data_IF_322720050317
#
_entry.id   IF_322720050317
#
_cell.length_a   1.000
_cell.length_b   1.000
_cell.length_c   1.000
_cell.angle_alpha   90.00
_cell.angle_beta   90.00
_cell.angle_gamma   90.00
#
_symmetry.space_group_name_H-M   'P 1'
#
loop_
_entity.id
_entity.type
_entity.pdbx_description
1 polymer ?
#
# COMPACT_ATOMS: atom_id res chain seq x y z
N UNK A 1 -10.28 -0.01 -35.09
CA UNK A 1 -10.18 1.49 -35.16
C UNK A 1 -8.90 2.68 -34.12
N UNK A 2 -8.32 3.07 -34.55
CA UNK A 2 -7.17 3.92 -34.12
C UNK A 2 -7.84 4.72 -33.51
N UNK A 3 -8.44 4.79 -31.86
CA UNK A 3 -8.49 6.59 -31.33
C UNK A 3 -7.59 7.55 -31.09
N UNK A 4 -7.80 8.04 -32.72
CA UNK A 4 -6.67 8.61 -33.06
C UNK A 4 -6.84 10.51 -32.68
N UNK A 5 -7.60 10.27 -31.28
CA UNK A 5 -7.90 11.68 -30.67
C UNK A 5 -8.08 11.69 -29.22
N UNK A 6 -7.93 10.39 -28.60
CA UNK A 6 -7.45 10.37 -27.32
C UNK A 6 -6.34 10.76 -26.82
N UNK A 7 -6.05 11.78 -25.88
CA UNK A 7 -4.83 11.90 -24.95
C UNK A 7 -5.53 12.15 -23.39
N UNK A 8 -4.35 11.47 -22.58
CA UNK A 8 -5.36 11.28 -21.06
C UNK A 8 -4.71 12.53 -20.49
N UNK A 9 -3.42 13.05 -21.43
CA UNK A 9 -2.79 14.18 -20.27
C UNK A 9 -3.35 15.52 -21.47
N UNK A 10 -3.68 15.71 -22.75
CA UNK A 10 -4.75 16.80 -22.79
C UNK A 10 -5.69 16.81 -22.61
N UNK A 11 -6.53 15.66 -22.25
CA UNK A 11 -7.87 15.80 -21.72
C UNK A 11 -7.98 15.78 -20.21
N UNK A 12 -6.77 16.15 -19.79
CA UNK A 12 -6.62 16.48 -18.27
C UNK A 12 -7.22 17.88 -18.09
N UNK A 13 -7.32 18.05 -16.43
CA UNK A 13 -7.71 19.63 -16.05
C UNK A 13 -6.65 20.09 -15.88
N UNK A 14 -6.54 20.84 -17.36
CA UNK A 14 -5.23 22.13 -17.32
C UNK A 14 -4.84 22.78 -16.40
N UNK A 15 -5.85 23.16 -15.38
CA UNK A 15 -5.56 23.92 -14.07
C UNK A 15 -4.59 23.14 -13.49
N UNK A 16 -4.51 21.89 -12.82
CA UNK A 16 -3.40 20.83 -12.32
C UNK A 16 -2.63 21.53 -12.91
N UNK A 17 -2.02 21.20 -13.97
CA UNK A 17 -0.95 21.33 -14.74
C UNK A 17 0.13 22.81 -14.41
N UNK A 18 -0.82 24.01 -14.58
CA UNK A 18 -0.57 25.10 -14.32
C UNK A 18 -0.11 25.19 -12.92
N UNK A 19 -0.63 24.69 -11.71
CA UNK A 19 -0.79 24.92 -10.59
C UNK A 19 1.52 24.78 -10.60
N UNK A 20 2.19 23.88 -11.02
CA UNK A 20 3.28 23.83 -10.81
C UNK A 20 3.82 25.12 -11.09
N UNK A 21 4.39 25.61 -10.34
CA UNK A 21 5.41 26.87 -10.40
C UNK A 21 7.21 26.65 -10.72
N UNK A 22 7.26 25.68 -10.64
CA UNK A 22 8.97 25.05 -10.59
C UNK A 22 9.67 25.76 -9.81
N UNK A 23 9.33 25.96 -8.43
CA UNK A 23 9.95 26.57 -7.94
C UNK A 23 11.48 25.45 -6.93
N UNK A 24 10.71 24.44 -7.05
CA UNK A 24 11.92 23.13 -6.72
C UNK A 24 11.65 22.77 -4.88
N UNK A 25 10.76 23.20 -4.26
CA UNK A 25 10.71 22.52 -3.05
C UNK A 25 10.37 21.48 -3.36
N UNK A 26 9.80 20.26 -3.89
CA UNK A 26 9.60 18.75 -4.18
C UNK A 26 10.72 18.58 -4.53
N UNK A 27 11.75 18.85 -4.71
CA UNK A 27 13.15 18.22 -5.36
C UNK A 27 14.45 17.36 -3.86
N UNK A 28 14.23 18.19 -2.68
CA UNK A 28 14.92 17.43 -1.45
C UNK A 28 14.02 16.21 -0.95
N UNK A 29 12.67 16.04 -1.46
CA UNK A 29 11.66 15.22 -1.08
C UNK A 29 11.69 13.85 -2.11
N UNK A 30 12.21 13.77 -3.50
CA UNK A 30 12.11 13.13 -4.11
C UNK A 30 13.57 11.97 -4.34
N UNK A 31 13.16 10.50 -3.67
CA UNK A 31 13.68 9.60 -3.65
C UNK A 31 14.67 9.39 -5.33
N UNK A 32 14.52 9.70 -6.52
CA UNK A 32 14.50 9.48 -7.95
C UNK A 32 15.73 10.74 -8.19
N UNK A 33 15.33 11.50 -7.76
CA UNK A 33 15.95 13.14 -8.09
C UNK A 33 17.36 13.27 -7.32
N UNK A 34 17.28 12.60 -5.59
CA UNK A 34 18.12 12.40 -5.04
C UNK A 34 19.55 11.35 -5.32
N UNK A 35 18.84 10.48 -6.01
CA UNK A 35 19.93 9.19 -6.86
C UNK A 35 20.57 9.71 -7.91
N UNK A 36 19.90 10.81 -8.69
CA UNK A 36 20.39 10.93 -9.95
C UNK A 36 20.88 12.92 -10.21
N UNK A 37 20.55 13.32 -9.26
CA UNK A 37 20.46 14.71 -9.47
C UNK A 37 19.82 14.98 -10.88
N UNK A 38 19.13 14.30 -11.48
CA UNK A 38 18.45 14.51 -12.64
C UNK A 38 17.07 15.38 -12.68
N UNK A 39 17.25 16.83 -13.45
CA UNK A 39 16.11 17.11 -13.55
C UNK A 39 14.67 16.21 -14.26
N UNK A 40 15.02 15.72 -14.80
CA UNK A 40 14.38 14.83 -15.84
C UNK A 40 13.38 14.03 -14.66
N UNK A 41 14.43 13.41 -14.06
CA UNK A 41 13.92 12.90 -12.77
C UNK A 41 13.18 13.23 -11.90
N UNK A 42 13.38 14.63 -11.31
CA UNK A 42 12.22 14.99 -10.71
C UNK A 42 10.95 15.37 -10.50
N UNK A 43 10.57 15.72 -9.46
CA UNK A 43 8.80 15.93 -9.42
C UNK A 43 8.35 17.22 -10.23
N UNK A 44 9.07 18.06 -10.98
CA UNK A 44 8.37 19.33 -11.60
C UNK A 44 9.27 19.06 -13.04
N UNK A 45 10.01 18.36 -12.93
CA UNK A 45 11.11 18.16 -14.35
C UNK A 45 9.49 16.75 -15.05
N UNK A 46 9.22 16.16 -14.11
CA UNK A 46 7.92 15.35 -15.07
C UNK A 46 6.45 15.58 -15.19
N UNK A 47 6.03 17.05 -14.28
CA UNK A 47 5.52 17.82 -14.71
C UNK A 47 5.47 18.97 -16.00
N UNK A 48 6.93 18.76 -16.13
CA UNK A 48 7.16 20.32 -17.09
C UNK A 48 7.03 19.29 -18.59
N UNK A 49 7.58 17.48 -18.57
CA UNK A 49 7.13 16.86 -19.89
C UNK A 49 6.00 16.88 -19.54
N UNK A 50 4.96 16.65 -18.66
CA UNK A 50 3.73 16.19 -19.17
C UNK A 50 2.92 17.43 -19.70
N UNK A 51 3.35 18.42 -19.02
CA UNK A 51 2.24 20.02 -19.80
C UNK A 51 3.30 20.11 -20.96
N UNK A 52 4.09 19.94 -21.62
CA UNK A 52 4.77 19.94 -23.04
C UNK A 52 4.17 19.27 -23.92
N UNK A 53 3.72 17.89 -23.59
CA UNK A 53 2.91 16.95 -24.35
C UNK A 53 1.48 17.52 -24.46
N UNK A 54 0.80 18.01 -23.10
CA UNK A 54 0.01 18.55 -23.10
C UNK A 54 -0.26 19.92 -24.29
N UNK A 55 -0.10 20.70 -24.28
CA UNK A 55 0.62 21.40 -25.17
C UNK A 55 1.04 21.44 -26.55
N UNK A 56 1.08 20.09 -26.35
CA UNK A 56 1.23 19.63 -27.72
C UNK A 56 2.74 20.18 -28.66
N UNK A 57 3.94 20.34 -27.31
CA UNK A 57 5.19 20.42 -28.16
C UNK A 57 6.14 19.42 -27.69
N UNK A 58 5.69 18.23 -27.16
CA UNK A 58 6.37 16.80 -27.40
C UNK A 58 5.71 15.92 -27.63
N UNK A 59 6.00 14.97 -28.27
CA UNK A 59 5.05 13.85 -28.22
C UNK A 59 5.25 13.15 -27.04
N UNK A 60 4.16 12.05 -26.28
CA UNK A 60 4.23 10.78 -25.57
C UNK A 60 5.82 9.96 -25.79
N UNK A 61 7.05 9.80 -25.69
CA UNK A 61 7.91 8.97 -26.19
C UNK A 61 8.47 7.88 -25.40
N UNK A 62 9.35 6.98 -25.69
CA UNK A 62 9.95 6.25 -24.85
C UNK A 62 10.52 6.22 -23.33
N UNK A 63 11.27 7.76 -23.53
CA UNK A 63 12.45 8.32 -22.55
C UNK A 63 11.05 9.03 -21.50
N UNK A 64 10.35 9.32 -22.03
CA UNK A 64 9.07 9.90 -21.10
C UNK A 64 8.55 8.77 -20.30
N UNK A 65 7.98 7.83 -21.05
CA UNK A 65 7.74 6.42 -20.37
C UNK A 65 8.33 6.02 -19.12
N UNK A 66 9.59 5.91 -19.47
CA UNK A 66 10.99 5.42 -18.40
C UNK A 66 11.02 6.13 -17.51
N UNK A 67 10.77 7.57 -17.10
CA UNK A 67 10.81 8.46 -16.18
C UNK A 67 9.33 8.15 -15.88
N UNK A 68 8.42 7.73 -16.56
CA UNK A 68 7.04 8.06 -15.30
C UNK A 68 7.36 6.43 -14.75
N UNK A 69 7.65 5.22 -15.51
CA UNK A 69 8.15 3.93 -14.57
C UNK A 69 8.87 4.53 -13.46
N UNK A 70 9.96 5.42 -13.26
CA UNK A 70 11.29 5.31 -12.65
C UNK A 70 10.76 6.14 -11.40
N UNK A 71 9.23 7.17 -11.41
CA UNK A 71 8.92 7.20 -10.34
C UNK A 71 8.60 6.86 -9.36
N UNK A 72 8.30 6.40 -7.84
CA UNK A 72 7.63 5.54 -6.94
C UNK A 72 6.66 5.92 -7.08
N UNK A 73 5.95 6.89 -7.47
CA UNK A 73 4.57 7.63 -6.65
C UNK A 73 4.62 7.14 -5.03
N UNK A 74 5.56 7.89 -4.20
CA UNK A 74 5.55 7.97 -3.38
C UNK A 74 4.44 9.40 -2.38
N UNK A 75 4.52 9.81 -3.60
CA UNK A 75 3.92 11.65 -3.25
C UNK A 75 4.40 12.22 -2.24
N UNK A 76 5.79 12.13 -1.88
CA UNK A 76 6.26 13.11 -0.77
C UNK A 76 6.52 14.66 -1.05
N UNK A 77 6.60 14.76 -3.18
CA UNK A 77 6.47 15.84 -3.84
C UNK A 77 5.17 16.68 -3.38
N UNK A 78 4.23 15.78 -3.54
CA UNK A 78 2.26 16.12 -3.03
C UNK A 78 2.57 17.39 -1.72
N UNK A 79 2.62 16.57 -0.88
CA UNK A 79 2.99 17.32 0.89
C UNK A 79 4.10 18.10 0.67
N UNK A 80 5.08 18.39 0.28
CA UNK A 80 5.99 19.27 0.14
C UNK A 80 5.73 20.98 -0.98
N UNK A 81 4.74 20.63 -1.87
CA UNK A 81 4.24 21.38 -2.62
C UNK A 81 4.00 22.78 -1.95
N UNK A 82 4.19 23.74 -1.96
CA UNK A 82 3.08 25.15 -1.35
C UNK A 82 2.22 25.84 -2.49
N UNK A 83 2.08 25.26 -3.70
CA UNK A 83 1.09 25.63 -4.11
C UNK A 83 0.03 23.88 -4.52
N UNK A 84 0.07 23.16 -4.12
CA UNK A 84 -0.53 21.96 -4.26
C UNK A 84 -1.34 20.83 -5.00
N UNK A 85 -0.12 20.67 -5.55
CA UNK A 85 -0.35 20.15 -7.35
C UNK A 85 -0.51 18.55 -6.79
N UNK A 86 -1.82 18.60 -7.70
CA UNK A 86 -2.31 16.88 -7.48
C UNK A 86 -1.40 15.76 -8.40
N UNK A 87 -0.08 15.83 -7.72
CA UNK A 87 0.79 15.11 -8.36
C UNK A 87 0.17 13.35 -8.30
N UNK A 88 -0.66 12.95 -7.77
CA UNK A 88 -1.37 11.56 -8.02
C UNK A 88 -2.43 11.68 -9.14
N UNK A 89 -3.16 12.19 -9.57
CA UNK A 89 -3.85 12.58 -10.57
C UNK A 89 -2.91 12.56 -11.67
N UNK A 90 -1.88 13.14 -11.84
CA UNK A 90 -0.80 13.89 -12.80
C UNK A 90 -0.08 12.37 -12.92
N UNK A 91 0.26 11.50 -11.83
CA UNK A 91 1.02 10.32 -12.54
C UNK A 91 0.40 9.21 -12.64
N UNK A 92 -1.04 8.91 -12.49
CA UNK A 92 -2.07 8.00 -12.88
C UNK A 92 -2.30 7.62 -14.41
N UNK A 93 -2.43 9.55 -14.66
CA UNK A 93 -2.90 9.26 -16.19
C UNK A 93 -2.12 9.02 -16.59
N UNK A 94 -0.72 10.20 -16.36
CA UNK A 94 0.59 9.64 -17.42
C UNK A 94 1.16 8.35 -17.56
N UNK A 95 0.86 7.36 -16.86
CA UNK A 95 1.12 5.68 -16.96
C UNK A 95 0.26 5.60 -17.48
N UNK A 96 -0.96 5.69 -17.66
CA UNK A 96 -2.54 5.52 -18.12
C UNK A 96 -2.22 5.33 -19.72
N UNK A 97 -1.25 6.70 -20.05
CA UNK A 97 -1.28 7.20 -21.32
C UNK A 97 -0.09 6.60 -22.26
N UNK A 98 0.80 6.02 -21.12
CA UNK A 98 1.90 5.51 -21.47
C UNK A 98 1.85 4.11 -22.04
N UNK A 99 0.37 3.54 -20.82
CA UNK A 99 0.43 2.47 -21.37
C UNK A 99 -0.93 2.13 -22.68
N UNK A 100 -1.43 2.89 -23.01
CA UNK A 100 -2.81 2.83 -24.17
C UNK A 100 -1.98 3.70 -25.51
N UNK A 101 -0.57 3.58 -25.35
CA UNK A 101 0.73 4.01 -26.57
C UNK A 101 1.27 2.95 -26.50
N UNK A 102 1.49 1.94 -25.73
CA UNK A 102 2.47 0.65 -25.86
C UNK A 102 3.85 1.13 -25.82
N UNK A 103 4.04 2.03 -25.03
CA UNK A 103 5.71 2.40 -25.52
C UNK A 103 6.68 1.65 -25.06
N UNK A 104 6.50 0.54 -23.92
CA UNK A 104 6.88 -0.06 -23.18
C UNK A 104 7.17 -1.68 -23.26
N UNK A 105 5.89 -1.83 -24.38
CA UNK A 105 5.27 -3.07 -24.75
C UNK A 105 7.06 -4.10 -25.15
N UNK A 106 6.46 -4.91 -25.15
CA UNK A 106 7.26 -6.21 -24.89
C UNK A 106 6.94 -7.36 -24.37
N UNK A 107 7.85 -8.69 -25.08
CA UNK A 107 6.83 -10.20 -24.86
C UNK A 107 6.35 -10.13 -23.76
N UNK A 108 7.54 -10.37 -22.60
CA UNK A 108 8.10 -10.88 -21.20
C UNK A 108 6.97 -9.70 -20.39
N UNK A 109 7.19 -8.27 -20.78
CA UNK A 109 6.54 -7.50 -19.52
C UNK A 109 5.35 -7.48 -20.04
N UNK A 110 4.71 -7.57 -21.27
CA UNK A 110 3.28 -7.76 -21.34
C UNK A 110 2.19 -9.20 -21.13
N UNK A 111 3.72 -10.23 -21.12
CA UNK A 111 3.00 -11.53 -20.55
C UNK A 111 2.78 -11.35 -19.18
N UNK A 112 4.14 -11.10 -18.42
CA UNK A 112 4.20 -10.79 -16.74
C UNK A 112 2.48 -9.98 -16.63
N UNK A 113 2.07 -9.04 -17.31
CA UNK A 113 1.02 -8.04 -17.28
C UNK A 113 -0.59 -9.06 -16.87
N UNK A 114 -0.08 -9.38 -18.16
CA UNK A 114 -1.79 -9.99 -18.36
C UNK A 114 -1.85 -11.20 -17.27
N UNK A 115 -0.73 -11.43 -17.09
CA UNK A 115 -1.00 -13.00 -16.28
C UNK A 115 -1.25 -12.48 -14.40
N UNK A 116 -0.03 -11.75 -14.32
CA UNK A 116 -0.22 -11.08 -13.09
C UNK A 116 -1.23 -10.23 -12.43
N UNK A 117 -1.19 -8.99 -13.29
CA UNK A 117 -2.33 -7.57 -12.76
C UNK A 117 -3.66 -8.45 -13.43
N UNK A 118 -3.68 -8.99 -14.84
CA UNK A 118 -5.04 -8.94 -15.51
C UNK A 118 -5.95 -10.66 -15.11
N UNK A 119 -4.96 -11.83 -14.57
CA UNK A 119 -5.21 -12.81 -14.36
C UNK A 119 -5.53 -13.39 -12.66
N UNK A 120 -4.13 -12.85 -12.41
CA UNK A 120 -3.70 -13.63 -10.72
C UNK A 120 -4.53 -12.54 -9.60
N UNK A 121 -4.18 -11.19 -10.07
CA UNK A 121 -4.90 -10.31 -9.01
C UNK A 121 -6.44 -9.55 -9.03
N UNK A 122 -6.95 -9.96 -10.30
CA UNK A 122 -8.48 -9.90 -10.97
C UNK A 122 -9.43 -10.55 -9.87
N UNK A 123 -9.24 -11.59 -9.39
CA UNK A 123 -9.85 -12.39 -8.43
C UNK A 123 -9.22 -13.00 -6.90
N UNK A 124 -9.72 -12.84 -6.46
CA UNK A 124 -8.99 -13.03 -4.68
C UNK A 124 -9.06 -14.67 -4.40
N UNK A 125 -9.83 -15.62 -5.78
CA UNK A 125 -9.87 -16.91 -5.23
C UNK A 125 -8.70 -17.36 -5.73
N UNK A 126 -7.81 -16.58 -6.80
CA UNK A 126 -6.83 -17.63 -7.86
C UNK A 126 -6.18 -16.91 -6.68
N UNK A 127 -5.91 -15.89 -6.35
CA UNK A 127 -4.54 -15.53 -5.31
C UNK A 127 -4.52 -16.27 -4.46
N UNK A 128 -5.35 -16.88 -3.63
CA UNK A 128 -5.56 -17.52 -2.53
C UNK A 128 -5.00 -18.79 -2.98
N UNK A 129 -5.63 -19.47 -4.19
CA UNK A 129 -5.31 -20.85 -4.63
C UNK A 129 -3.86 -20.77 -5.02
N UNK A 130 -3.09 -19.93 -5.54
CA UNK A 130 -1.70 -19.88 -5.76
C UNK A 130 -0.63 -19.37 -4.31
N UNK A 131 -1.41 -18.67 -3.22
CA UNK A 131 -0.95 -18.63 -1.88
C UNK A 131 -0.79 -19.77 -0.97
N UNK A 132 -1.76 -20.92 -1.33
CA UNK A 132 -2.07 -22.08 -0.84
C UNK A 132 -0.73 -23.08 -1.65
N UNK A 133 -0.32 -23.01 -2.56
CA UNK A 133 0.70 -23.88 -3.17
C UNK A 133 1.88 -22.77 -2.60
N UNK A 134 2.11 -21.67 -2.92
CA UNK A 134 3.44 -21.16 -2.38
C UNK A 134 3.46 -21.37 -0.69
N UNK A 135 2.69 -21.71 -0.02
CA UNK A 135 2.56 -21.91 1.40
C UNK A 135 2.98 -23.37 1.53
N UNK A 136 2.52 -24.21 0.53
CA UNK A 136 3.15 -25.52 0.85
C UNK A 136 4.55 -25.79 0.51
N UNK A 137 5.11 -25.23 -0.88
CA UNK A 137 6.35 -24.92 -1.14
C UNK A 137 7.28 -24.28 0.00
N UNK A 138 6.37 -23.51 0.61
CA UNK A 138 7.57 -23.00 1.76
C UNK A 138 7.94 -23.43 3.41
N UNK A 139 6.60 -24.81 3.36
CA UNK A 139 6.26 -25.29 4.59
C UNK A 139 7.19 -27.10 4.31
N UNK A 140 7.20 -27.33 3.19
CA UNK A 140 8.23 -28.62 2.69
C UNK A 140 9.41 -28.81 3.02
N UNK A 141 10.03 -27.39 3.07
CA UNK A 141 11.75 -27.92 3.02
C UNK A 141 12.01 -27.39 1.39
N UNK A 142 11.41 -27.54 0.79
CA UNK A 142 11.70 -27.75 -1.03
C UNK A 142 12.33 -26.25 -1.24
N UNK A 143 11.72 -25.22 -0.63
CA UNK A 143 12.64 -24.13 -0.83
C UNK A 143 13.46 -23.66 -0.40
N UNK A 144 14.04 -24.54 0.99
CA UNK A 144 15.64 -23.86 1.27
C UNK A 144 16.36 -25.25 0.64
N UNK A 145 15.53 -26.38 0.06
CA UNK A 145 16.63 -27.46 -1.00
C UNK A 145 17.11 -26.70 -2.19
N UNK A 146 15.65 -25.99 -2.77
CA UNK A 146 16.13 -24.88 -4.26
C UNK A 146 16.87 -23.83 -3.64
N UNK A 147 17.11 -23.05 -2.53
CA UNK A 147 17.73 -22.06 -2.70
C UNK A 147 19.45 -22.80 -1.97
N UNK A 148 19.64 -23.66 -1.67
CA UNK A 148 20.99 -23.95 -1.21
C UNK A 148 21.53 -25.02 -2.47
N UNK A 149 20.71 -25.74 -3.20
CA UNK A 149 20.86 -25.85 -4.97
C UNK A 149 21.51 -25.20 -5.83
N UNK A 150 20.88 -24.09 -5.45
CA UNK A 150 21.01 -22.68 -6.64
C UNK A 150 19.78 -23.16 -7.83
N UNK A 151 19.21 -24.14 -7.89
CA UNK A 151 17.96 -24.29 -8.45
C UNK A 151 17.11 -22.71 -9.24
N UNK A 152 16.93 -22.19 -8.23
CA UNK A 152 16.31 -21.22 -8.11
C UNK A 152 16.99 -19.90 -9.50
N UNK A 153 18.08 -20.02 -9.48
CA UNK A 153 18.96 -19.51 -10.40
C UNK A 153 18.59 -20.04 -12.09
N UNK A 154 18.03 -20.87 -12.22
CA UNK A 154 18.28 -21.48 -13.54
C UNK A 154 16.52 -21.12 -13.65
N UNK A 155 15.84 -20.83 -13.30
CA UNK A 155 13.54 -20.41 -13.09
C UNK A 155 14.59 -18.80 -14.06
N UNK A 156 13.37 -19.30 -15.56
CA UNK A 156 14.08 -17.69 -16.59
C UNK A 156 13.17 -16.81 -16.02
N UNK A 157 13.58 -15.56 -16.79
CA UNK A 157 13.29 -14.02 -15.92
C UNK A 157 14.01 -13.36 -14.62
N UNK A 158 14.85 -14.08 -14.17
CA UNK A 158 15.30 -13.50 -12.74
C UNK A 158 14.36 -13.75 -11.99
N UNK A 159 13.39 -15.27 -11.70
CA UNK A 159 12.47 -15.27 -11.02
C UNK A 159 13.01 -15.76 -9.80
N UNK A 160 14.39 -16.41 -10.19
CA UNK A 160 15.42 -16.74 -8.40
C UNK A 160 15.39 -15.54 -7.45
N UNK A 161 16.12 -14.52 -8.15
CA UNK A 161 15.89 -13.46 -8.03
C UNK A 161 14.81 -12.54 -7.08
N UNK A 162 13.89 -12.76 -7.82
CA UNK A 162 12.78 -12.13 -6.92
C UNK A 162 12.49 -13.38 -5.46
N UNK A 163 12.41 -14.73 -5.97
CA UNK A 163 11.96 -15.18 -4.89
C UNK A 163 12.33 -14.77 -3.16
N UNK A 164 13.66 -14.13 -2.42
CA UNK A 164 13.64 -13.39 -1.41
C UNK A 164 12.74 -12.72 -1.34
N UNK A 165 12.08 -11.69 -2.06
CA UNK A 165 11.40 -10.96 -2.07
C UNK A 165 9.59 -11.41 -1.63
N UNK A 166 9.48 -12.69 -2.14
CA UNK A 166 8.08 -13.07 -1.46
C UNK A 166 7.85 -13.28 0.12
N UNK A 167 6.41 -12.47 0.19
CA UNK A 167 6.40 -12.70 1.60
C UNK A 167 5.96 -14.45 2.44
N UNK A 168 5.64 -14.49 3.12
CA UNK A 168 5.56 -15.55 3.87
C UNK A 168 3.96 -15.64 3.92
N UNK A 169 3.62 -16.55 3.59
CA UNK A 169 2.28 -16.79 3.54
C UNK A 169 1.57 -17.26 4.87
N UNK A 170 0.32 -16.60 5.34
CA UNK A 170 -0.26 -16.63 6.49
C UNK A 170 -0.91 -18.19 6.53
N UNK A 171 -0.88 -18.91 7.87
CA UNK A 171 -1.55 -20.04 7.98
C UNK A 171 -3.19 -19.87 7.43
N UNK A 172 -3.83 -19.53 7.99
CA UNK A 172 -5.31 -18.88 7.72
C UNK A 172 -5.21 -17.83 6.70
N UNK A 173 -6.33 -17.14 5.95
CA UNK A 173 -7.00 -16.60 5.72
C UNK A 173 -7.86 -15.42 6.67
N UNK A 174 -8.48 -13.95 6.16
CA UNK A 174 -8.76 -13.38 7.04
C UNK A 174 -10.16 -13.91 7.36
N UNK A 175 -10.97 -14.72 6.58
CA UNK A 175 -12.27 -15.15 6.51
C UNK A 175 -12.43 -16.14 7.53
N UNK A 176 -11.58 -17.50 7.83
CA UNK A 176 -11.50 -18.30 8.11
C UNK A 176 -11.22 -17.44 9.84
N UNK A 177 -10.19 -16.74 10.18
CA UNK A 177 -10.10 -15.83 11.44
C UNK A 177 -11.28 -15.80 12.22
N UNK A 178 -11.53 -14.66 10.99
CA UNK A 178 -13.25 -14.05 11.40
C UNK A 178 -13.88 -15.06 11.93
N UNK A 179 -14.71 -15.99 10.75
CA UNK A 179 -15.59 -16.55 11.30
C UNK A 179 -15.45 -17.56 12.52
N UNK A 180 -14.40 -17.94 12.44
CA UNK A 180 -13.79 -19.18 13.91
C UNK A 180 -14.02 -18.07 15.24
N UNK A 181 -13.23 -17.23 15.17
CA UNK A 181 -13.12 -16.50 16.44
C UNK A 181 -13.16 -14.85 17.13
N UNK A 182 -13.33 -14.29 15.90
CA UNK A 182 -13.96 -12.86 15.97
C UNK A 182 -15.39 -12.69 15.39
N UNK A 183 -15.83 -12.94 15.23
CA UNK A 183 -17.37 -12.94 14.40
C UNK A 183 -18.38 -12.95 16.39
N UNK A 184 -18.11 -13.38 16.77
CA UNK A 184 -18.64 -13.72 18.42
C UNK A 184 -18.45 -12.96 18.96
N UNK A 185 -17.06 -12.16 18.96
CA UNK A 185 -16.35 -11.52 19.93
C UNK A 185 -17.22 -9.34 19.72
N UNK A 186 -18.09 -9.63 18.52
CA UNK A 186 -18.77 -8.65 18.28
C UNK A 186 -19.37 -7.89 19.64
N UNK A 187 -19.09 -7.17 20.12
CA UNK A 187 -20.46 -6.28 21.04
C UNK A 187 -22.05 -6.36 20.88
N UNK A 188 -22.13 -6.75 22.11
CA UNK A 188 -23.81 -7.50 21.91
C UNK A 188 -24.42 -5.53 21.63
N UNK A 189 -23.86 -4.42 22.31
CA UNK A 189 -24.46 -3.26 22.08
C UNK A 189 -23.29 -1.94 20.88
N UNK A 190 -23.08 -2.58 20.02
CA UNK A 190 -21.97 -1.55 19.42
C UNK A 190 -22.80 -0.33 19.26
N UNK A 191 -21.56 0.79 19.39
CA UNK A 191 -21.52 2.16 19.63
C UNK A 191 -21.05 2.60 17.91
N UNK A 192 -20.25 1.66 17.26
CA UNK A 192 -20.48 1.91 15.83
C UNK A 192 -20.51 0.39 14.70
N UNK A 193 -20.50 0.53 13.97
CA UNK A 193 -20.75 -0.74 12.75
C UNK A 193 -19.41 0.16 11.47
N UNK A 194 -18.70 -0.84 11.46
CA UNK A 194 -17.89 -0.80 10.13
C UNK A 194 -17.42 -2.30 9.79
N UNK A 195 -16.94 -2.00 8.48
CA UNK A 195 -16.57 -2.95 8.02
C UNK A 195 -15.12 -2.93 7.41
N UNK A 196 -14.52 -4.14 7.89
CA UNK A 196 -12.56 -3.99 7.39
C UNK A 196 -13.29 -4.79 5.97
N UNK A 197 -11.68 -3.92 4.83
CA UNK A 197 -11.14 -4.44 4.08
C UNK A 197 -10.29 -5.25 4.14
N UNK A 198 -10.27 -6.55 3.70
CA UNK A 198 -9.33 -7.77 3.93
C UNK A 198 -8.08 -7.66 2.97
N UNK A 199 -8.23 -7.07 1.89
CA UNK A 199 -7.11 -6.61 0.83
C UNK A 199 -6.71 -7.95 -0.09
N UNK A 200 -5.97 -7.82 -0.88
CA UNK A 200 -5.54 -8.92 -1.32
C UNK A 200 -3.87 -9.89 -0.83
N UNK A 201 -2.95 -8.96 -0.52
CA UNK A 201 -1.75 -9.82 -0.39
C UNK A 201 -1.64 -9.29 1.33
N UNK A 202 -2.62 -8.11 1.78
CA UNK A 202 -2.99 -8.15 3.33
C UNK A 202 -3.65 -9.61 4.01
N UNK A 203 -4.37 -10.25 3.05
CA UNK A 203 -5.40 -11.32 3.01
C UNK A 203 -4.24 -12.79 3.28
N UNK A 204 -3.67 -12.50 2.62
CA UNK A 204 -2.93 -13.78 2.06
C UNK A 204 -1.33 -13.96 3.18
N UNK A 205 -0.99 -12.71 3.14
CA UNK A 205 0.54 -13.12 3.77
C UNK A 205 0.34 -11.86 5.51
N UNK A 206 -0.65 -11.09 5.78
CA UNK A 206 -0.87 -10.41 7.05
C UNK A 206 -2.21 -10.70 7.83
N UNK A 207 -2.49 -11.91 7.13
CA UNK A 207 -4.02 -12.15 7.88
C UNK A 207 -4.05 -12.02 9.29
N UNK A 208 -3.14 -12.27 9.78
CA UNK A 208 -3.00 -11.90 11.55
C UNK A 208 -3.31 -9.92 12.08
N UNK A 209 -2.92 -9.26 10.94
CA UNK A 209 -2.91 -8.20 11.38
C UNK A 209 -4.23 -7.93 10.79
N UNK A 210 -5.36 -8.12 10.28
CA UNK A 210 -6.17 -8.16 9.90
C UNK A 210 -7.31 -8.80 11.15
N UNK A 211 -6.89 -10.11 11.66
CA UNK A 211 -7.74 -10.41 13.14
C UNK A 211 -7.27 -9.40 13.76
N UNK A 212 -6.13 -9.09 13.93
CA UNK A 212 -5.69 -7.86 15.23
C UNK A 212 -6.39 -7.02 15.07
N UNK A 213 -6.69 -6.10 13.81
CA UNK A 213 -7.51 -4.65 13.36
C UNK A 213 -8.63 -5.09 13.95
N UNK A 214 -10.03 -6.02 13.52
CA UNK A 214 -10.61 -6.62 14.47
C UNK A 214 -11.08 -6.53 15.52
N UNK A 215 -9.91 -7.23 16.40
CA UNK A 215 -9.90 -7.30 17.89
C UNK A 215 -10.00 -6.32 18.42
N UNK A 216 -8.61 -5.02 17.80
CA UNK A 216 -8.98 -3.73 18.07
C UNK A 216 -10.13 -3.02 18.20
N UNK A 217 -10.76 -2.67 16.80
CA UNK A 217 -12.14 -2.01 16.83
C UNK A 217 -13.06 -2.81 17.63
N UNK A 218 -13.22 -4.12 18.12
CA UNK A 218 -14.10 -4.64 18.87
C UNK A 218 -14.13 -4.20 19.92
N UNK A 219 -12.79 -3.68 20.70
CA UNK A 219 -12.54 -3.73 22.45
C UNK A 219 -12.75 -2.21 21.81
N UNK A 220 -12.96 -1.08 21.18
CA UNK A 220 -12.98 0.05 21.25
C UNK A 220 -14.54 0.12 20.80
N UNK A 221 -15.65 -0.82 20.69
CA UNK A 221 -16.63 -0.49 20.99
C UNK A 221 -17.98 -0.36 19.42
N UNK A 222 -16.97 -0.98 18.13
CA UNK A 222 -17.07 -1.11 16.75
C UNK A 222 -17.71 -2.76 16.63
N UNK A 223 -18.95 -2.92 16.33
CA UNK A 223 -19.54 -4.31 15.95
C UNK A 223 -17.90 -4.01 14.10
N UNK A 224 -17.76 -5.33 14.00
CA UNK A 224 -16.75 -5.64 12.67
C UNK A 224 -17.44 -6.21 11.28
N UNK A 225 -17.74 -6.11 10.32
CA UNK A 225 -18.33 -6.83 9.50
C UNK A 225 -17.07 -7.35 8.50
N UNK A 226 -17.24 -8.30 8.09
CA UNK A 226 -16.51 -8.77 6.84
C UNK A 226 -16.79 -9.02 5.71
N UNK A 227 -17.36 -8.17 5.27
CA UNK A 227 -18.22 -8.73 3.60
C UNK A 227 -17.97 -9.69 2.27
N UNK A 228 -18.68 -10.65 2.30
CA UNK A 228 -18.09 -11.90 1.29
C UNK A 228 -17.99 -10.79 -0.12
N UNK A 229 -17.25 -11.51 -1.23
CA UNK A 229 -17.20 -10.54 -1.99
C UNK A 229 -16.15 -9.59 -2.58
N UNK A 230 -15.63 -9.29 -1.40
CA UNK A 230 -15.04 -8.61 -1.29
C UNK A 230 -13.39 -8.19 -2.72
N UNK A 231 -12.63 -7.64 -2.87
CA UNK A 231 -11.69 -7.59 -4.28
C UNK A 231 -10.39 -6.99 -3.68
N UNK A 232 -9.35 -7.19 -4.46
CA UNK A 232 -8.45 -6.08 -4.75
C UNK A 232 -8.69 -4.92 -4.09
N UNK A 233 -8.11 -3.77 -3.52
CA UNK A 233 -8.18 -1.93 -3.79
C UNK A 233 -8.14 -1.74 -5.46
N UNK A 234 -7.67 -2.43 -5.92
CA UNK A 234 -7.27 -2.31 -7.62
C UNK A 234 -6.01 -0.84 -7.16
N UNK A 235 -6.00 -0.68 -6.43
CA UNK A 235 -3.96 0.14 -6.13
C UNK A 235 -2.85 -0.04 -7.16
N UNK A 236 -2.54 -1.43 -7.06
CA UNK A 236 -1.68 -1.83 -7.75
C UNK A 236 -1.74 -1.80 -9.20
N UNK A 237 -3.23 -1.89 -9.94
CA UNK A 237 -3.74 -1.36 -10.96
C UNK A 237 -3.48 -0.10 -11.73
N UNK A 238 -4.36 0.39 -10.92
CA UNK A 238 -3.72 1.75 -10.74
C UNK A 238 -2.62 2.47 -11.50
N UNK A 239 -1.57 1.94 -10.25
CA UNK A 239 -0.57 2.41 -10.19
C UNK A 239 0.62 1.78 -11.58
N UNK A 240 -0.23 1.09 -12.34
CA UNK A 240 0.45 0.57 -12.86
C UNK A 240 -0.28 0.95 -14.63
N UNK A 241 -0.99 1.47 -14.73
CA UNK A 241 -1.24 1.89 -16.31
C UNK A 241 -2.55 1.34 -15.70
N UNK A 242 -2.83 0.10 -15.38
CA UNK A 242 -4.45 -0.56 -16.02
C UNK A 242 -5.24 -0.16 -15.59
N UNK A 243 -6.12 1.06 -15.69
CA UNK A 243 -7.12 1.46 -14.88
C UNK A 243 -8.89 0.99 -15.13
N UNK A 244 -8.72 0.07 -15.98
CA UNK A 244 -10.08 -0.27 -16.50
C UNK A 244 -10.32 -1.31 -15.44
N UNK A 245 -8.47 -2.07 -15.16
CA UNK A 245 -8.99 -3.39 -14.42
C UNK A 245 -9.37 -2.43 -13.23
N UNK A 246 -8.53 -1.17 -12.66
CA UNK A 246 -8.62 -0.56 -11.24
C UNK A 246 -10.35 -0.17 -11.04
N UNK A 247 -11.23 0.16 -12.15
CA UNK A 247 -12.63 0.44 -11.91
C UNK A 247 -13.04 -0.80 -11.86
N UNK A 248 -12.98 -1.80 -12.34
CA UNK A 248 -13.45 -3.20 -11.94
C UNK A 248 -13.54 -3.89 -10.46
N UNK A 249 -12.71 -3.36 -10.13
CA UNK A 249 -11.81 -3.78 -8.32
C UNK A 249 -13.11 -2.89 -7.96
N UNK A 250 -13.22 -1.47 -7.99
CA UNK A 250 -14.02 -0.33 -7.14
C UNK A 250 -15.12 -1.09 -7.35
N UNK A 251 -16.07 -0.94 -8.67
CA UNK A 251 -17.14 -1.68 -8.46
C UNK A 251 -17.34 -3.04 -7.85
N UNK A 252 -16.72 -3.86 -7.86
CA UNK A 252 -16.69 -5.16 -6.75
C UNK A 252 -16.45 -5.09 -5.38
N UNK A 253 -15.69 -3.89 -5.34
CA UNK A 253 -15.92 -3.64 -3.77
C UNK A 253 -17.38 -2.73 -3.49
N UNK A 254 -17.56 -1.99 -4.30
CA UNK A 254 -19.09 -1.06 -3.76
C UNK A 254 -20.33 -2.16 -4.03
N UNK A 255 -20.39 -3.04 -4.69
CA UNK A 255 -21.31 -4.07 -4.14
C UNK A 255 -21.19 -4.73 -3.22
N UNK A 256 -20.00 -5.16 -2.46
CA UNK A 256 -19.81 -6.21 -1.79
C UNK A 256 -19.88 -5.51 -0.36
N UNK A 257 -19.99 -3.95 -0.55
CA UNK A 257 -20.06 -3.13 0.95
C UNK A 257 -21.40 -2.37 1.01
N UNK A 258 -22.11 -2.47 1.87
CA UNK A 258 -23.32 -1.64 2.25
C UNK A 258 -22.52 -0.62 2.74
N UNK A 259 -22.18 0.92 1.77
CA UNK A 259 -21.67 1.79 2.66
C UNK A 259 -22.81 2.73 3.42
N UNK A 260 -23.79 2.46 2.93
CA UNK A 260 -24.95 3.56 3.68
C UNK A 260 -25.60 3.10 4.88
N UNK A 261 -25.40 1.67 5.72
CA UNK A 261 -25.69 1.37 6.98
C UNK A 261 -23.83 0.88 7.48
N UNK A 262 -23.02 1.66 7.36
CA UNK A 262 -21.68 1.32 8.25
C UNK A 262 -21.33 3.38 8.23
N UNK A 263 -20.90 3.16 9.42
CA UNK A 263 -19.86 4.69 9.97
C UNK A 263 -18.95 4.84 9.60
N UNK A 264 -17.81 3.41 8.84
CA UNK A 264 -16.83 3.53 8.37
C UNK A 264 -16.68 2.37 7.28
N UNK A 265 -15.58 2.53 6.50
CA UNK A 265 -15.03 1.46 5.58
C UNK A 265 -13.38 1.23 6.16
N UNK A 266 -13.25 0.46 6.98
CA UNK A 266 -11.93 0.64 7.85
C UNK A 266 -10.66 -0.60 6.75
N UNK A 267 -9.81 0.46 6.49
CA UNK A 267 -8.66 0.06 5.83
C UNK A 267 -7.29 0.08 6.55
N UNK A 268 -6.35 -1.32 6.38
CA UNK A 268 -4.96 -1.04 8.22
C UNK A 268 -3.87 -1.09 6.60
N UNK A 269 -3.97 -1.11 5.21
CA UNK A 269 -2.61 -0.70 4.42
C UNK A 269 -2.61 0.30 3.89
N UNK A 270 -2.27 1.36 3.77
CA UNK A 270 -1.70 3.22 3.48
C UNK A 270 -2.04 3.08 1.98
N UNK A 271 -1.52 1.93 1.21
CA UNK A 271 -1.57 2.31 -0.10
C UNK A 271 -2.97 1.64 -0.51
N UNK A 272 -4.09 0.68 0.09
CA UNK A 272 -5.28 0.43 -0.23
C UNK A 272 -6.13 1.22 0.27
N UNK A 273 -5.81 1.96 1.39
CA UNK A 273 -6.83 3.37 2.17
C UNK A 273 -6.67 4.14 1.31
N UNK A 274 -5.65 4.52 0.39
CA UNK A 274 -5.32 5.89 -0.17
C UNK A 274 -6.51 5.67 -1.65
N UNK A 275 -5.87 4.71 -2.07
CA UNK A 275 -6.76 4.09 -3.26
C UNK A 275 -8.06 4.10 -3.56
N UNK A 276 -8.46 3.60 -2.22
CA UNK A 276 -9.67 3.24 -1.96
C UNK A 276 -10.65 4.85 -1.45
N UNK A 277 -9.80 5.57 -1.16
CA UNK A 277 -10.48 7.34 -0.85
C UNK A 277 -10.64 7.85 -2.28
N UNK A 278 -10.14 7.07 -3.64
CA UNK A 278 -10.26 7.70 -4.70
C UNK A 278 -11.01 7.20 -5.64
N UNK A 279 -11.79 6.54 -5.15
CA UNK A 279 -12.99 5.84 -6.21
C UNK A 279 -14.10 6.58 -6.56
N UNK A 280 -14.06 7.65 -6.19
CA UNK A 280 -14.71 8.76 -6.83
C UNK A 280 -14.12 9.48 -7.70
N UNK A 281 -13.19 9.78 -7.69
CA UNK A 281 -12.49 10.24 -9.25
C UNK A 281 -12.04 9.05 -9.93
N UNK A 282 -11.98 7.96 -9.62
CA UNK A 282 -11.65 6.36 -10.70
C UNK A 282 -12.94 6.38 -11.04
N UNK A 283 -14.24 6.51 -10.82
CA UNK A 283 -15.73 6.04 -11.11
C UNK A 283 -16.08 7.22 -11.64
N UNK A 284 -15.53 8.60 -11.76
CA UNK A 284 -16.36 9.92 -11.91
C UNK A 284 -17.41 9.48 -13.27
N UNK A 285 -16.64 9.09 -14.37
CA UNK A 285 -17.08 9.43 -15.54
C UNK A 285 -18.62 8.17 -15.68
N UNK A 286 -18.86 7.47 -14.32
CA UNK A 286 -19.38 5.84 -14.38
C UNK A 286 -20.60 6.37 -14.43
N UNK A 287 -21.46 6.57 -15.31
CA UNK A 287 -22.90 6.87 -14.72
C UNK A 287 -23.74 5.78 -13.59
N UNK A 288 -23.16 4.51 -13.30
CA UNK A 288 -24.11 3.95 -12.58
C UNK A 288 -23.65 3.93 -11.29
N UNK A 289 -21.72 4.15 -11.31
CA UNK A 289 -21.42 3.95 -9.86
C UNK A 289 -20.35 5.30 -8.67
N UNK A 290 -20.98 6.41 -9.94
CA UNK A 290 -20.23 7.90 -9.96
C UNK A 290 -20.82 8.76 -7.97
N UNK A 291 -22.26 8.18 -8.01
CA UNK A 291 -22.90 8.55 -6.37
C UNK A 291 -22.02 7.68 -5.28
N UNK A 292 -22.42 6.20 -6.03
CA UNK A 292 -22.07 5.30 -4.97
C UNK A 292 -20.55 5.21 -4.64
N UNK A 293 -19.78 5.17 -5.75
CA UNK A 293 -18.06 6.20 -5.18
C UNK A 293 -18.02 6.79 -4.44
N UNK A 294 -18.40 7.88 -4.60
CA UNK A 294 -18.57 9.19 -4.15
C UNK A 294 -18.93 8.81 -2.32
N UNK A 295 -19.99 8.24 -2.07
CA UNK A 295 -20.84 7.84 -0.56
C UNK A 295 -19.49 6.55 -0.30
N UNK A 296 -19.11 5.64 -1.20
CA UNK A 296 -18.34 5.07 -0.52
C UNK A 296 -16.85 5.56 0.15
N UNK A 297 -16.15 6.13 -1.31
CA UNK A 297 -15.05 6.78 -0.81
C UNK A 297 -15.34 8.06 0.65
N UNK A 298 -15.85 8.78 1.38
CA UNK A 298 -15.99 9.45 2.11
C UNK A 298 -15.97 8.42 3.56
N UNK A 299 -16.70 7.16 3.34
CA UNK A 299 -16.50 6.75 4.55
C UNK A 299 -15.42 5.51 4.62
N UNK A 300 -14.68 5.74 3.78
CA UNK A 300 -13.01 4.87 4.01
C UNK A 300 -12.51 5.61 4.81
N UNK A 301 -11.37 4.93 5.78
CA UNK A 301 -10.72 5.06 6.78
C UNK A 301 -9.33 4.67 7.12
N UNK A 302 -8.49 5.01 7.29
CA UNK A 302 -7.40 4.19 8.20
C UNK A 302 -7.60 4.01 9.29
N UNK A 303 -7.42 2.45 9.73
CA UNK A 303 -7.51 1.90 11.01
C UNK A 303 -7.06 2.65 12.18
N UNK A 304 -5.62 3.68 12.05
CA UNK A 304 -5.50 4.34 12.85
C UNK A 304 -5.90 5.66 12.83
N UNK A 305 -6.65 6.40 12.06
CA UNK A 305 -7.46 7.67 11.84
C UNK A 305 -9.08 7.73 12.15
N UNK A 306 -9.25 6.25 12.20
CA UNK A 306 -10.76 5.73 12.66
C UNK A 306 -10.38 5.44 14.18
N UNK A 307 -9.47 5.04 14.53
CA UNK A 307 -9.47 5.07 16.16
C UNK A 307 -9.38 6.22 16.80
N UNK A 308 -8.42 7.25 16.35
CA UNK A 308 -8.40 8.53 16.69
C UNK A 308 -9.75 9.16 17.03
N UNK A 309 -10.64 9.29 16.14
CA UNK A 309 -11.77 9.75 15.48
C UNK A 309 -12.74 9.70 16.69
N UNK A 310 -12.45 8.29 16.81
CA UNK A 310 -13.63 7.34 17.61
C UNK A 310 -13.54 7.78 19.14
N UNK A 311 -12.27 7.79 19.31
CA UNK A 311 -11.57 8.32 20.77
C UNK A 311 -10.85 6.99 21.57
N UNK A 312 -9.78 6.31 20.95
CA UNK A 312 -9.04 5.62 21.56
C UNK A 312 -8.92 5.48 22.78
N UNK A 313 -9.73 3.26 23.27
CA UNK A 313 -9.54 3.20 24.39
C UNK A 313 -8.20 2.85 24.48
N UNK A 314 -7.45 3.42 25.72
CA UNK A 314 -6.30 3.02 26.69
C UNK A 314 -6.24 1.64 27.40
N UNK A 315 -5.54 0.92 26.68
CA UNK A 315 -5.86 -0.52 27.30
C UNK A 315 -4.41 -0.36 28.59
N UNK A 316 -5.22 -1.55 29.79
CA UNK A 316 -4.69 -1.17 31.11
C UNK A 316 -3.84 -2.43 31.03
N UNK A 317 -2.91 -3.32 30.82
CA UNK A 317 -2.00 -4.38 31.04
C UNK A 317 -0.85 -4.16 30.92
N UNK A 318 0.12 -3.91 32.18
CA UNK A 318 1.51 -3.91 31.69
C UNK A 318 1.93 -4.83 30.63
N UNK A 319 2.77 -4.43 29.84
CA UNK A 319 3.90 -4.86 28.56
C UNK A 319 4.75 -5.33 28.59
N UNK A 320 5.45 -5.82 28.38
CA UNK A 320 6.81 -5.78 28.44
C UNK A 320 7.71 -4.88 27.65
N UNK A 321 8.78 -4.31 28.49
CA UNK A 321 9.29 -2.51 28.10
C UNK A 321 9.81 -3.34 26.20
N UNK A 322 9.06 -2.26 25.41
CA UNK A 322 9.60 -2.62 24.03
C UNK A 322 9.95 -0.99 23.61
N UNK A 323 11.33 -0.79 22.89
CA UNK A 323 11.63 0.01 21.87
C UNK A 323 11.20 -0.13 20.62
N UNK A 324 10.26 0.82 20.09
CA UNK A 324 9.66 0.72 19.08
C UNK A 324 10.07 1.70 17.78
N UNK A 325 10.74 1.70 16.67
CA UNK A 325 11.21 2.31 15.71
C UNK A 325 9.47 2.47 14.74
N UNK A 326 9.15 4.08 14.56
CA UNK A 326 8.14 3.99 13.25
C UNK A 326 8.14 4.29 11.78
N UNK A 327 8.24 3.60 10.90
CA UNK A 327 8.82 4.05 9.61
C UNK A 327 7.47 4.61 9.29
N UNK A 328 6.91 5.18 8.69
CA UNK A 328 5.97 6.12 8.42
C UNK A 328 5.70 6.05 6.99
N UNK A 329 4.82 5.14 6.75
CA UNK A 329 3.96 4.65 5.24
C UNK A 329 4.06 5.73 4.32
N UNK A 330 4.32 6.23 3.09
CA UNK A 330 4.48 7.19 2.55
C UNK A 330 3.10 7.43 1.80
N UNK A 331 2.26 6.47 1.72
CA UNK A 331 0.51 6.57 1.13
C UNK A 331 -0.31 7.05 2.54
N UNK A 332 0.10 6.29 3.38
CA UNK A 332 -0.68 6.99 4.59
C UNK A 332 -0.33 8.75 4.94
N UNK A 333 1.15 8.70 4.91
CA UNK A 333 1.70 10.25 5.51
C UNK A 333 1.16 11.10 4.30
N UNK A 334 1.80 10.91 3.43
CA UNK A 334 1.68 12.38 2.15
C UNK A 334 0.40 11.86 1.43
N UNK A 335 -0.17 10.45 0.81
CA UNK A 335 -1.35 10.25 0.02
C UNK A 335 -2.54 11.03 1.02
N UNK A 336 -2.57 10.07 2.24
CA UNK A 336 -4.23 10.42 3.13
C UNK A 336 -3.97 11.79 3.81
N UNK A 337 -2.61 11.51 4.08
CA UNK A 337 -2.72 12.81 5.53
C UNK A 337 -2.78 12.27 6.67
N UNK A 338 -2.05 11.29 6.92
CA UNK A 338 -2.39 10.30 8.22
C UNK A 338 -1.28 10.10 9.07
N UNK A 339 -0.92 10.72 10.09
CA UNK A 339 0.59 11.21 10.51
C UNK A 339 0.63 10.85 11.92
N UNK A 340 -0.03 11.45 12.68
CA UNK A 340 -0.12 11.39 14.17
C UNK A 340 -0.52 10.47 14.49
N UNK A 341 -2.16 10.01 13.93
CA UNK A 341 -2.94 9.02 14.48
C UNK A 341 -2.03 7.39 14.80
N UNK A 342 -1.38 6.79 13.94
CA UNK A 342 0.14 5.70 14.16
C UNK A 342 0.48 5.83 15.50
N UNK A 343 1.17 7.30 15.61
CA UNK A 343 2.06 7.59 16.84
C UNK A 343 1.35 7.49 17.96
N UNK A 344 0.09 8.12 18.12
CA UNK A 344 -0.66 8.16 19.04
C UNK A 344 -1.53 6.61 19.43
N UNK A 345 -1.59 5.60 18.36
CA UNK A 345 -1.76 4.16 18.76
C UNK A 345 -0.63 3.41 19.44
N UNK A 346 0.58 3.85 19.05
CA UNK A 346 1.92 3.50 19.34
C UNK A 346 1.91 3.80 20.78
N UNK A 347 1.64 4.93 20.71
CA UNK A 347 2.47 5.78 22.37
C UNK A 347 0.82 4.78 23.31
N UNK A 348 0.00 4.60 22.73
CA UNK A 348 -1.58 4.08 23.78
C UNK A 348 -0.57 2.57 24.52
N UNK A 349 0.03 2.36 24.10
CA UNK A 349 0.55 0.70 23.95
C UNK A 349 1.42 0.71 25.63
N UNK A 350 1.08 0.13 26.71
CA UNK A 350 1.90 0.32 27.89
C UNK A 350 3.30 -0.04 28.06
N UNK A 351 4.12 0.47 28.53
CA UNK A 351 5.70 0.09 28.27
C UNK A 351 6.07 0.63 26.76
N UNK A 352 5.68 1.09 25.80
CA UNK A 352 6.39 1.35 24.60
C UNK A 352 7.00 2.48 24.59
N UNK A 353 8.15 2.41 24.08
CA UNK A 353 9.03 3.53 23.63
C UNK A 353 9.00 3.64 22.73
N UNK A 354 9.01 5.10 21.96
CA UNK A 354 9.07 5.30 20.66
C UNK A 354 10.39 5.75 20.68
N UNK A 355 11.34 5.42 19.48
CA UNK A 355 12.03 5.92 19.14
C UNK A 355 12.44 6.63 17.72
N UNK A 356 13.24 8.01 18.07
CA UNK A 356 13.23 8.30 16.82
C UNK A 356 13.73 7.87 15.72
N UNK A 357 13.48 7.42 14.47
CA UNK A 357 14.22 7.09 13.37
C UNK A 357 13.74 8.16 12.23
N UNK A 358 15.87 8.39 11.81
CA UNK A 358 15.80 9.38 10.84
C UNK A 358 15.52 8.90 9.54
N UNK A 359 14.68 10.20 8.89
CA UNK A 359 14.16 9.98 7.84
C UNK A 359 13.17 8.79 7.65
N UNK A 360 11.88 9.25 8.78
CA UNK A 360 11.34 7.78 8.72
C UNK A 360 9.97 7.78 7.61
N UNK A 361 9.93 8.83 7.28
CA UNK A 361 8.78 9.19 5.85
C UNK A 361 9.93 8.63 4.32
N UNK A 362 11.03 8.88 4.85
CA UNK A 362 11.73 8.85 3.61
C UNK A 362 11.27 6.89 3.00
N UNK A 363 11.05 6.87 1.61
CA UNK A 363 10.47 5.76 0.89
C UNK A 363 11.51 4.75 1.11
N UNK A 364 10.63 3.60 1.57
CA UNK A 364 11.15 2.47 1.50
C UNK A 364 11.82 1.59 0.15
N UNK A 365 11.12 1.60 -0.97
CA UNK A 365 11.90 1.36 -2.01
C UNK A 365 10.54 -0.01 -2.87
N UNK A 366 9.70 0.03 -1.90
CA UNK A 366 8.53 -1.29 -2.05
C UNK A 366 7.98 -0.61 -3.36
N UNK A 367 7.20 0.26 -2.95
CA UNK A 367 6.07 1.35 -3.98
C UNK A 367 5.55 -0.23 -4.96
N UNK A 368 4.33 -0.75 -4.89
CA UNK A 368 3.81 -1.64 -5.04
C UNK A 368 5.05 -3.00 -5.21
N UNK A 369 5.02 -3.24 -7.05
CA UNK A 369 6.08 -4.00 -7.69
C UNK A 369 7.11 -3.41 -7.75
N UNK A 370 7.99 -1.61 -7.60
CA UNK A 370 9.09 -1.25 -7.38
C UNK A 370 9.91 -1.53 -7.85
N UNK A 371 10.07 -2.74 -6.40
CA UNK A 371 11.44 -3.45 -6.27
C UNK A 371 11.65 -4.64 -6.93
N UNK A 372 10.70 -4.96 -8.13
CA UNK A 372 11.17 -5.78 -9.28
C UNK A 372 11.45 -5.04 -10.08
N UNK A 373 10.69 -4.15 -10.95
CA UNK A 373 10.73 -3.35 -12.22
C UNK A 373 12.15 -2.47 -12.11
N UNK A 374 12.57 -1.77 -10.97
CA UNK A 374 13.64 -1.05 -10.31
C UNK A 374 14.97 -1.54 -9.48
N UNK A 375 14.89 -2.45 -9.51
CA UNK A 375 15.74 -3.53 -8.24
C UNK A 375 16.78 -2.93 -7.63
N UNK A 376 17.47 -2.16 -8.33
CA UNK A 376 18.67 -1.42 -8.10
C UNK A 376 18.70 -0.17 -7.27
N UNK A 377 17.45 0.67 -7.66
CA UNK A 377 17.11 1.78 -6.71
C UNK A 377 16.34 1.65 -5.56
N UNK A 378 15.69 0.90 -5.91
CA UNK A 378 14.73 -0.05 -4.37
C UNK A 378 15.74 -0.43 -3.42
N UNK A 379 16.95 -1.21 -3.90
CA UNK A 379 17.39 -1.75 -2.77
C UNK A 379 18.36 -0.38 -2.10
N UNK A 380 19.18 0.23 -2.75
CA UNK A 380 19.55 1.34 -1.92
C UNK A 380 18.87 2.11 -1.31
N UNK A 381 17.16 2.48 -1.28
CA UNK A 381 16.54 3.21 -0.46
C UNK A 381 16.16 2.27 0.56
N UNK A 382 16.41 0.91 0.64
CA UNK A 382 15.79 -0.21 1.43
C UNK A 382 17.38 0.06 2.52
N UNK A 383 18.41 0.00 1.40
CA UNK A 383 19.81 -0.15 2.39
C UNK A 383 19.39 1.02 3.72
N UNK A 384 19.57 1.99 2.61
CA UNK A 384 19.58 3.36 3.58
C UNK A 384 18.15 3.20 4.89
N UNK A 385 17.02 2.80 3.99
CA UNK A 385 16.15 2.61 5.41
C UNK A 385 16.70 1.55 6.31
N UNK A 386 17.39 0.87 6.15
CA UNK A 386 18.03 -0.34 7.36
C UNK A 386 19.31 0.17 7.61
N UNK A 387 20.13 1.00 7.81
CA UNK A 387 20.92 2.01 8.33
C UNK A 387 20.09 2.52 9.55
N UNK A 388 19.17 3.07 9.11
CA UNK A 388 18.62 4.14 10.22
C UNK A 388 17.82 3.17 11.07
N UNK A 389 17.36 2.69 10.93
CA UNK A 389 16.63 1.17 11.68
C UNK A 389 17.58 0.64 12.33
N UNK A 390 18.79 0.25 12.23
CA UNK A 390 19.73 -0.13 12.70
C UNK A 390 20.11 0.53 13.65
N UNK A 391 20.45 1.96 13.35
CA UNK A 391 20.82 2.71 14.24
C UNK A 391 20.55 3.15 15.80
N UNK A 392 18.91 2.93 15.66
CA UNK A 392 17.85 3.40 16.50
C UNK A 392 18.14 2.50 17.57
N UNK A 393 18.99 1.40 17.26
CA UNK A 393 18.53 0.38 18.50
C UNK A 393 17.63 -0.24 18.57
N UNK A 394 16.25 -0.04 18.14
CA UNK A 394 14.79 -0.71 18.37
C UNK A 394 14.59 -1.98 18.10
N UNK A 395 13.92 -3.10 19.21
CA UNK A 395 13.80 -4.24 18.70
C UNK A 395 12.43 -4.12 17.68
N UNK A 396 12.04 -3.75 17.37
CA UNK A 396 11.31 -3.59 16.36
C UNK A 396 11.03 -2.66 15.71
N UNK A 397 10.96 -2.69 14.09
CA UNK A 397 10.13 -1.49 13.31
C UNK A 397 8.29 -1.52 13.13
N UNK A 398 7.52 -0.80 13.07
CA UNK A 398 6.17 -0.78 13.49
C UNK A 398 6.13 0.22 11.74
N UNK A 399 5.28 -0.69 10.58
CA UNK A 399 4.49 0.11 9.51
C UNK A 399 3.22 -0.40 9.35
N UNK A 400 2.31 0.79 8.59
CA UNK A 400 0.85 0.86 8.52
C UNK A 400 0.64 0.45 7.41
N UNK A 401 1.98 -0.43 6.12
CA UNK A 401 1.57 -0.72 4.76
C UNK A 401 2.18 -1.85 4.52
N UNK A 402 1.29 -2.81 4.36
CA UNK A 402 1.51 -3.96 3.46
C UNK A 402 2.92 -3.95 2.74
N UNK A 403 3.32 -3.36 1.86
CA UNK A 403 3.87 -3.17 0.83
C UNK A 403 5.77 -2.90 1.40
N UNK A 404 5.45 -1.98 2.17
CA UNK A 404 6.45 -1.54 3.30
C UNK A 404 6.71 -2.46 4.26
N UNK A 405 5.57 -3.56 4.62
CA UNK A 405 5.96 -4.61 5.80
C UNK A 405 6.87 -5.88 4.68
N UNK A 406 6.60 -5.85 3.69
CA UNK A 406 7.33 -6.85 3.22
C UNK A 406 8.77 -6.49 2.69
N UNK A 407 9.20 -5.11 2.57
CA UNK A 407 10.50 -5.07 2.22
C UNK A 407 11.37 -4.22 3.10
N UNK A 408 10.92 -4.39 4.52
CA UNK A 408 11.78 -4.39 5.43
C UNK A 408 11.54 -5.63 5.91
N UNK A 409 10.82 -6.35 5.90
CA UNK A 409 11.04 -7.66 6.58
C UNK A 409 12.04 -8.49 5.63
N UNK A 410 12.02 -8.23 4.29
CA UNK A 410 13.51 -8.46 3.33
C UNK A 410 14.76 -7.87 3.60
N UNK A 411 14.75 -6.43 3.92
CA UNK A 411 15.96 -5.93 4.58
C UNK A 411 16.80 -6.57 5.85
N UNK A 412 15.86 -6.89 6.99
CA UNK A 412 15.85 -7.69 8.00
C UNK A 412 16.96 -9.36 7.86
N UNK A 413 16.07 -10.04 7.10
CA UNK A 413 16.29 -11.51 6.56
C UNK A 413 17.76 -10.80 5.89
N UNK A 414 17.65 -9.70 4.86
CA UNK A 414 19.10 -9.95 4.09
C UNK A 414 20.54 -9.04 5.15
N UNK A 415 20.17 -8.63 6.01
CA UNK A 415 21.00 -7.98 6.65
C UNK A 415 21.13 -8.95 8.56
N UNK A 416 19.91 -9.91 8.20
CA UNK A 416 20.22 -10.60 9.67
C UNK A 416 20.11 -10.13 10.51
N UNK A 417 19.29 -8.91 10.64
CA UNK A 417 18.88 -8.37 12.00
C UNK A 417 18.08 -9.34 12.69
N UNK A 418 17.95 -8.94 13.99
CA UNK A 418 16.97 -9.34 14.99
C UNK A 418 15.79 -8.58 15.23
N UNK A 419 15.70 -7.54 14.32
CA UNK A 419 14.99 -6.17 14.19
C UNK A 419 13.35 -7.40 14.05
N UNK A 420 12.37 -7.16 14.80
CA UNK A 420 10.74 -7.39 13.98
C UNK A 420 10.48 -6.24 13.32
N UNK A 421 9.47 -6.53 12.51
CA UNK A 421 8.96 -5.71 11.28
C UNK A 421 7.10 -5.89 11.99
N UNK A 422 6.50 -5.25 12.43
CA UNK A 422 5.07 -5.18 13.38
C UNK A 422 4.49 -3.79 12.21
N UNK A 423 2.85 -4.14 12.73
CA UNK A 423 2.11 -3.30 12.48
C UNK A 423 1.36 -3.06 13.37
N UNK A 424 1.51 -1.28 14.05
CA UNK A 424 1.02 -0.62 15.00
C UNK A 424 -0.38 -1.17 15.61
N UNK A 425 -1.55 -1.71 14.91
CA UNK A 425 -2.19 -2.41 15.40
C UNK A 425 -1.94 -3.70 16.21
N UNK A 426 -0.91 -4.42 15.49
CA UNK A 426 -0.97 -5.73 16.27
C UNK A 426 -0.50 -5.66 17.58
N UNK A 427 0.30 -4.60 18.04
CA UNK A 427 1.10 -4.16 19.40
C UNK A 427 -0.23 -3.47 20.38
N UNK A 428 -1.11 -2.67 19.85
CA UNK A 428 -1.89 -2.62 20.83
C UNK A 428 -3.00 -3.43 20.83
N UNK A 429 -3.45 -4.66 19.89
CA UNK A 429 -3.94 -5.93 19.77
C UNK A 429 -3.56 -7.06 20.88
N UNK A 430 -2.16 -6.61 21.20
CA UNK A 430 -1.46 -7.79 22.38
C UNK A 430 -1.70 -7.19 23.47
N UNK A 431 -1.63 -5.93 23.90
CA UNK A 431 -1.77 -5.12 24.69
C UNK A 431 -3.56 -5.57 25.56
N UNK A 432 -4.26 -5.43 24.16
CA UNK A 432 -5.84 -5.51 24.86
C UNK A 432 -5.95 -7.34 25.03
N UNK A 433 -5.35 -8.19 24.99
CA UNK A 433 -5.53 -9.87 25.09
C UNK A 433 -4.53 -10.04 25.87
N UNK A 434 -3.82 -9.38 26.65
CA UNK A 434 -3.09 -9.01 27.42
C UNK A 434 -4.07 -8.94 29.01
N UNK A 435 -5.02 -7.61 28.86
CA UNK A 435 -6.07 -7.81 29.83
C UNK A 435 -6.62 -8.87 30.11
N UNK A 436 -7.08 -9.38 29.06
CA UNK A 436 -8.43 -10.52 29.35
C UNK A 436 -7.42 -11.62 29.73
N UNK A 437 -6.38 -12.25 29.67
CA UNK A 437 -5.56 -13.03 30.21
C UNK A 437 -4.88 -12.78 31.98
N UNK A 438 -5.30 -11.05 32.43
CA UNK A 438 -4.67 -11.20 33.94
C UNK A 438 -6.11 -11.10 34.74
N UNK A 439 -7.56 -11.17 33.98
CA UNK A 439 -8.37 -10.87 34.53
C UNK A 439 -9.45 -12.22 35.30
N UNK A 440 -8.66 -13.08 35.53
CA UNK A 440 -8.88 -14.60 36.02
C UNK A 440 -8.06 -15.07 37.24
#
# INVERSE_FOLDING_TARGET
>A
MSDDGLNLLRDLDYSVLQQCMHCGMCLPTCPTYDATLSERSSPRGRIAMMRAIADGELEVSTTFAEEMYFCLGCLACQTACPAGVDYAALFENARAEVERQGLLDGTVRNFVRRWVLGWLFAKQTRLRAVARLMRAFQRSGLQTLARRSGLLRLLPFGLGDLEPLAPQISPRFTDQLYRRDLQQSNPSTPRYRVALLAGCVQDISFAEVNADTICVLQHNGCQVLLPDGQACCGSLHAHNGAVEQARQQARLNIDAFDAENLDAIVVNAGGCGLHCKHYDRLLTDDSTYAERATAWSAKVKDVHEWLADIGLRQPRAAMPPQQIAYHESCHLKHGQRVSTAPQEVLQAVPNLELVPLAEADWCCGSAGIYNITQPELSMQLLDRKMAHVSATGATAVATGNTGCAIQLQYGVRRAQSAVDVVHPVSLLAAAYRAENQGGT
#
